data_IF_302967864500
#
_entry.id   IF_302967864500
#
_cell.length_a   1.000
_cell.length_b   1.000
_cell.length_c   1.000
_cell.angle_alpha   90.00
_cell.angle_beta   90.00
_cell.angle_gamma   90.00
#
_symmetry.space_group_name_H-M   'P 1'
#
loop_
_entity.id
_entity.type
_entity.pdbx_description
1 polymer ?
#
# COMPACT_ATOMS: atom_id res chain seq x y z
N UNK A 1 -28.54 20.28 23.14
CA UNK A 1 -28.85 18.50 23.48
C UNK A 1 -28.31 18.05 21.79
N UNK A 2 -29.01 18.04 21.36
CA UNK A 2 -28.82 17.17 20.19
C UNK A 2 -27.67 18.15 19.68
N UNK A 3 -27.04 19.26 19.45
CA UNK A 3 -25.85 19.33 18.07
C UNK A 3 -24.36 19.19 19.54
N UNK A 4 -24.77 19.20 20.57
CA UNK A 4 -23.18 18.47 21.50
C UNK A 4 -22.92 16.98 20.90
N UNK A 5 -24.45 16.29 21.28
CA UNK A 5 -24.14 14.71 21.14
C UNK A 5 -23.97 14.63 19.25
N UNK A 6 -24.03 15.48 18.58
CA UNK A 6 -23.79 15.22 17.38
C UNK A 6 -22.07 15.52 17.54
N UNK A 7 -21.67 16.46 18.04
CA UNK A 7 -20.45 16.50 17.91
C UNK A 7 -19.19 15.55 18.38
N UNK A 8 -19.91 15.05 19.89
CA UNK A 8 -19.39 13.96 20.60
C UNK A 8 -19.47 12.87 19.65
N UNK A 9 -20.20 12.29 18.91
CA UNK A 9 -20.59 10.75 18.53
C UNK A 9 -19.78 11.01 17.17
N UNK A 10 -19.96 11.92 16.24
CA UNK A 10 -18.91 12.03 15.23
C UNK A 10 -17.35 12.31 15.66
N UNK A 11 -17.00 12.94 16.63
CA UNK A 11 -15.76 12.92 17.73
C UNK A 11 -15.22 11.46 17.23
N UNK A 12 -15.86 10.68 18.10
CA UNK A 12 -15.52 9.22 18.49
C UNK A 12 -15.62 8.26 16.98
N UNK A 13 -16.01 8.48 16.31
CA UNK A 13 -16.58 8.10 15.34
C UNK A 13 -15.22 8.25 14.46
N UNK A 14 -14.29 9.12 14.31
CA UNK A 14 -12.68 9.48 14.03
C UNK A 14 -11.96 8.97 14.55
N UNK A 15 -11.99 9.41 15.61
CA UNK A 15 -11.36 8.29 16.75
C UNK A 15 -11.03 6.99 16.47
N UNK A 16 -12.06 6.28 15.65
CA UNK A 16 -12.42 4.88 15.76
C UNK A 16 -12.96 4.58 14.23
N UNK A 17 -12.52 4.72 13.49
CA UNK A 17 -13.12 4.28 12.52
C UNK A 17 -13.19 2.81 11.89
N UNK A 18 -12.45 2.48 11.75
CA UNK A 18 -12.49 0.76 11.90
C UNK A 18 -13.39 0.22 12.98
N UNK A 19 -13.30 0.40 14.13
CA UNK A 19 -13.91 -0.78 14.74
C UNK A 19 -15.89 0.46 14.57
N UNK A 20 -15.78 1.41 14.13
CA UNK A 20 -16.90 1.60 14.15
C UNK A 20 -17.79 1.31 12.78
N UNK A 21 -16.74 1.26 11.25
CA UNK A 21 -16.94 0.09 10.55
C UNK A 21 -17.57 -1.02 10.77
N UNK A 22 -16.74 -1.71 11.82
CA UNK A 22 -17.36 -3.22 12.01
C UNK A 22 -18.13 -3.20 12.77
N UNK A 23 -18.53 -2.34 13.46
CA UNK A 23 -19.98 -2.61 14.30
C UNK A 23 -21.38 -2.05 13.60
N UNK A 24 -20.81 -1.23 12.73
CA UNK A 24 -22.26 -0.69 11.60
C UNK A 24 -22.24 -2.41 10.66
N UNK A 25 -21.10 -2.83 9.78
CA UNK A 25 -21.24 -3.67 8.98
C UNK A 25 -22.22 -4.87 9.74
N UNK A 26 -21.93 -5.02 10.93
CA UNK A 26 -22.77 -6.42 11.21
C UNK A 26 -24.22 -5.66 11.47
N UNK A 27 -23.95 -4.32 12.12
CA UNK A 27 -26.03 -3.73 12.74
C UNK A 27 -27.05 -4.08 10.88
N UNK A 28 -25.99 -3.20 10.21
CA UNK A 28 -26.90 -3.10 8.58
C UNK A 28 -27.25 -4.62 8.14
N UNK A 29 -26.16 -5.54 8.41
CA UNK A 29 -26.32 -6.83 7.75
C UNK A 29 -27.42 -7.56 8.17
N UNK A 30 -27.04 -7.62 9.51
CA UNK A 30 -28.33 -7.97 10.90
C UNK A 30 -29.73 -7.50 10.27
N UNK A 31 -29.64 -6.56 10.67
CA UNK A 31 -31.14 -5.90 10.07
C UNK A 31 -31.49 -5.87 8.56
N UNK A 32 -30.69 -6.11 7.55
CA UNK A 32 -30.81 -6.95 6.47
C UNK A 32 -31.57 -8.21 6.01
N UNK A 33 -31.15 -9.16 6.94
CA UNK A 33 -31.07 -10.79 7.31
C UNK A 33 -32.26 -10.54 8.43
N UNK A 34 -32.75 -10.36 9.17
CA UNK A 34 -33.41 -10.00 10.24
C UNK A 34 -35.28 -10.62 9.83
N UNK A 35 -35.67 -9.60 8.90
CA UNK A 35 -36.84 -10.28 8.21
C UNK A 35 -37.38 -11.70 7.83
N UNK A 36 -35.84 -12.41 7.06
CA UNK A 36 -35.64 -13.80 7.07
C UNK A 36 -35.66 -14.73 8.46
N UNK A 37 -34.72 -14.42 9.12
CA UNK A 37 -34.48 -15.38 10.24
C UNK A 37 -35.73 -14.99 11.05
N UNK A 38 -36.56 -13.90 11.32
CA UNK A 38 -37.93 -14.14 11.96
C UNK A 38 -39.22 -14.59 10.87
N UNK A 39 -38.62 -15.30 9.62
CA UNK A 39 -39.79 -15.47 8.89
C UNK A 39 -40.72 -14.47 8.59
N UNK A 40 -40.81 -13.25 8.31
CA UNK A 40 -42.35 -12.25 8.17
C UNK A 40 -42.51 -12.40 7.40
N UNK A 41 -44.14 -12.35 7.06
CA UNK A 41 -44.75 -12.78 5.95
C UNK A 41 -44.69 -11.77 4.59
N UNK A 42 -44.70 -11.76 3.81
CA UNK A 42 -44.59 -10.96 2.70
C UNK A 42 -43.30 -10.69 2.42
N UNK A 43 -41.94 -11.57 3.34
CA UNK A 43 -40.76 -11.18 2.37
C UNK A 43 -40.51 -12.37 1.63
N UNK A 44 -39.96 -12.09 0.84
CA UNK A 44 -39.76 -13.31 -0.27
C UNK A 44 -38.26 -13.47 0.03
N UNK A 45 -37.72 -14.98 -0.17
CA UNK A 45 -36.12 -15.30 0.00
C UNK A 45 -35.15 -14.56 -0.65
N UNK A 46 -35.50 -13.98 -1.93
CA UNK A 46 -34.36 -13.62 -2.71
C UNK A 46 -33.89 -12.20 -1.95
N UNK A 47 -34.66 -11.71 -0.89
CA UNK A 47 -33.91 -10.33 -0.02
C UNK A 47 -32.94 -11.02 0.62
N UNK A 48 -32.42 -12.13 0.46
CA UNK A 48 -31.08 -12.48 1.18
C UNK A 48 -30.08 -11.79 0.30
N UNK A 49 -30.34 -11.60 -0.74
CA UNK A 49 -29.06 -11.30 -1.60
C UNK A 49 -28.83 -9.59 -1.28
N UNK A 50 -29.30 -8.98 -0.63
CA UNK A 50 -29.26 -8.01 -0.03
C UNK A 50 -28.50 -7.48 1.43
N UNK A 51 -28.57 -8.54 1.72
CA UNK A 51 -27.75 -8.91 3.26
C UNK A 51 -25.92 -8.40 2.78
N UNK A 52 -25.78 -8.78 1.73
CA UNK A 52 -24.43 -8.41 1.33
C UNK A 52 -23.98 -6.80 1.05
N UNK A 53 -25.16 -5.88 1.54
CA UNK A 53 -24.51 -4.66 1.26
C UNK A 53 -24.09 -4.33 2.62
N UNK A 54 -24.55 -4.59 3.73
CA UNK A 54 -24.06 -4.25 5.06
C UNK A 54 -22.84 -3.98 5.25
N UNK A 55 -21.85 -4.38 4.78
CA UNK A 55 -20.33 -3.69 4.63
C UNK A 55 -20.17 -2.45 3.81
N UNK A 56 -20.54 -2.48 2.71
CA UNK A 56 -20.71 -1.37 1.80
C UNK A 56 -21.29 -0.26 2.48
N UNK A 57 -22.30 -0.37 2.68
CA UNK A 57 -23.00 1.00 3.41
C UNK A 57 -22.41 1.19 4.94
N UNK A 58 -22.07 0.55 5.47
CA UNK A 58 -21.21 0.75 6.76
C UNK A 58 -19.99 1.87 6.50
N UNK A 59 -19.13 1.45 4.75
CA UNK A 59 -17.68 1.89 4.69
C UNK A 59 -18.47 3.32 4.02
N UNK A 60 -19.36 3.50 3.11
CA UNK A 60 -19.95 4.59 2.60
C UNK A 60 -20.12 5.35 3.54
N UNK A 61 -20.95 4.95 5.11
CA UNK A 61 -21.07 6.21 5.89
C UNK A 61 -20.01 6.69 6.97
N UNK A 62 -19.14 5.34 7.38
CA UNK A 62 -17.84 6.31 8.11
C UNK A 62 -17.11 7.07 7.38
N UNK A 63 -17.10 6.77 5.71
CA UNK A 63 -15.83 7.22 4.66
C UNK A 63 -16.34 8.75 4.95
N UNK A 64 -17.70 9.30 4.78
CA UNK A 64 -18.67 10.32 4.69
C UNK A 64 -18.13 11.18 5.98
N UNK A 65 -19.02 10.56 6.92
CA UNK A 65 -18.49 11.15 8.15
C UNK A 65 -17.24 11.93 8.61
N UNK A 66 -16.14 10.75 8.55
CA UNK A 66 -14.50 10.51 8.84
C UNK A 66 -14.07 11.66 7.49
N UNK A 67 -13.65 11.44 6.73
CA UNK A 67 -13.31 11.71 5.30
C UNK A 67 -14.03 12.85 3.96
N UNK A 68 -15.37 12.80 4.20
CA UNK A 68 -16.05 13.36 3.36
C UNK A 68 -15.83 13.12 1.92
N UNK A 69 -16.06 14.06 1.41
CA UNK A 69 -16.06 13.95 -0.22
C UNK A 69 -14.29 13.40 -0.89
N UNK A 70 -13.86 13.81 -0.29
CA UNK A 70 -12.23 13.32 -0.42
C UNK A 70 -12.11 11.83 -0.53
N UNK A 71 -12.47 11.28 0.83
CA UNK A 71 -12.48 10.04 1.31
C UNK A 71 -13.48 9.06 0.40
N UNK A 72 -15.02 9.76 -0.37
CA UNK A 72 -15.54 9.03 -1.46
C UNK A 72 -14.64 9.30 -2.57
N UNK A 73 -14.14 10.68 -3.39
CA UNK A 73 -13.95 10.04 -4.01
C UNK A 73 -12.55 9.14 -4.31
N UNK A 74 -11.71 8.94 -3.51
CA UNK A 74 -10.44 7.91 -3.31
C UNK A 74 -11.22 6.47 -3.28
N UNK A 75 -12.36 5.86 -2.37
CA UNK A 75 -12.62 4.69 -2.69
C UNK A 75 -13.51 4.86 -3.91
N UNK A 76 -14.38 5.77 -4.56
CA UNK A 76 -14.80 5.54 -5.72
C UNK A 76 -14.08 5.37 -6.81
N UNK A 77 -12.62 5.97 -6.86
CA UNK A 77 -11.53 5.41 -7.68
C UNK A 77 -10.90 4.28 -7.63
N UNK A 78 -11.05 3.47 -6.34
CA UNK A 78 -10.86 2.23 -6.45
C UNK A 78 -11.62 1.47 -6.39
N UNK A 79 -12.74 1.81 -6.64
CA UNK A 79 -13.84 0.89 -7.01
C UNK A 79 -14.15 0.69 -8.66
N UNK A 80 -13.57 1.67 -9.62
CA UNK A 80 -13.38 1.70 -10.73
C UNK A 80 -11.95 1.65 -11.45
N UNK A 81 -11.49 0.78 -10.63
CA UNK A 81 -9.80 0.70 -10.96
C UNK A 81 -9.50 -0.58 -11.64
N UNK A 82 -9.91 -0.06 -13.32
CA UNK A 82 -9.96 -1.48 -14.07
C UNK A 82 -8.34 -1.51 -14.98
N UNK A 83 -7.49 -0.12 -15.07
CA UNK A 83 -6.41 0.02 -15.77
C UNK A 83 -5.28 -0.83 -14.37
N UNK A 84 -5.45 -2.03 -14.29
CA UNK A 84 -4.43 -3.20 -13.79
C UNK A 84 -3.32 -3.74 -14.60
N UNK A 85 -3.57 -3.98 -15.88
CA UNK A 85 -2.92 -4.79 -16.75
C UNK A 85 -3.61 -5.59 -16.93
N UNK A 86 -3.47 -6.77 -18.49
CA UNK A 86 -3.59 -8.13 -18.26
C UNK A 86 -3.56 -9.38 -17.63
N UNK A 87 -2.02 -9.10 -17.08
CA UNK A 87 -1.82 -10.11 -16.81
C UNK A 87 -2.20 -10.10 -15.02
N UNK A 88 -2.90 -9.24 -14.83
CA UNK A 88 -3.61 -9.31 -13.39
C UNK A 88 -5.24 -9.27 -13.06
N UNK A 89 -5.58 -9.31 -14.52
CA UNK A 89 -6.96 -9.50 -14.60
C UNK A 89 -6.92 -10.91 -15.50
N UNK A 90 -5.81 -11.56 -16.27
CA UNK A 90 -5.57 -12.95 -16.34
C UNK A 90 -5.63 -13.78 -14.28
N UNK A 91 -5.04 -13.46 -13.49
CA UNK A 91 -5.21 -13.94 -12.26
C UNK A 91 -6.23 -13.73 -11.79
N UNK A 92 -7.15 -12.59 -11.53
CA UNK A 92 -8.28 -11.68 -11.13
C UNK A 92 -9.24 -12.62 -11.14
N UNK A 93 -9.87 -12.46 -12.81
CA UNK A 93 -10.76 -13.29 -13.38
C UNK A 93 -10.39 -14.69 -14.14
N UNK A 94 -9.40 -15.59 -14.47
CA UNK A 94 -9.06 -16.70 -14.64
C UNK A 94 -8.65 -17.56 -13.29
N UNK A 95 -8.13 -17.42 -12.12
CA UNK A 95 -7.68 -18.25 -11.09
C UNK A 95 -8.73 -19.13 -10.71
N UNK A 96 -10.07 -17.82 -10.24
CA UNK A 96 -11.42 -19.17 -10.16
C UNK A 96 -11.53 -19.69 -10.72
N UNK A 97 -11.94 -19.71 -12.21
CA UNK A 97 -12.03 -20.97 -13.01
C UNK A 97 -11.14 -22.06 -13.28
N UNK A 98 -10.09 -21.63 -13.34
CA UNK A 98 -8.65 -22.71 -13.21
C UNK A 98 -9.21 -23.93 -12.31
N UNK A 99 -9.08 -22.84 -10.97
CA UNK A 99 -9.50 -23.78 -9.75
C UNK A 99 -11.09 -24.54 -9.73
N UNK A 100 -11.35 -24.04 -10.46
CA UNK A 100 -12.52 -24.71 -10.51
C UNK A 100 -12.77 -25.98 -11.54
N UNK A 101 -12.18 -25.66 -12.22
CA UNK A 101 -12.41 -26.75 -13.69
C UNK A 101 -11.05 -27.85 -12.94
N UNK A 102 -9.98 -27.46 -12.44
CA UNK A 102 -9.25 -28.55 -11.49
C UNK A 102 -9.82 -29.26 -10.87
N UNK A 103 -10.80 -29.07 -9.91
CA UNK A 103 -11.75 -29.36 -8.69
C UNK A 103 -12.92 -30.21 -9.85
N UNK A 104 -13.53 -29.94 -10.87
CA UNK A 104 -14.15 -30.49 -11.90
C UNK A 104 -13.72 -31.94 -12.14
N UNK A 105 -12.02 -32.76 -13.24
CA UNK A 105 -11.44 -32.89 -13.17
C UNK A 105 -10.99 -34.00 -12.10
N UNK A 106 -10.79 -33.37 -11.19
CA UNK A 106 -10.13 -34.25 -10.07
C UNK A 106 -11.37 -35.04 -9.64
N UNK A 107 -12.83 -34.47 -9.59
CA UNK A 107 -13.85 -35.04 -9.61
C UNK A 107 -14.78 -36.30 -10.76
N UNK A 108 -14.33 -35.38 -11.97
CA UNK A 108 -14.69 -37.08 -13.25
C UNK A 108 -13.30 -37.60 -13.30
N UNK A 109 -12.47 -37.90 -12.05
CA UNK A 109 -11.55 -38.53 -12.53
C UNK A 109 -11.94 -39.69 -11.34
N UNK A 110 -12.39 -39.42 -10.45
CA UNK A 110 -12.98 -39.86 -9.22
C UNK A 110 -13.85 -40.66 -8.99
N UNK A 111 -15.01 -40.04 -9.95
CA UNK A 111 -16.48 -40.61 -9.80
C UNK A 111 -16.81 -41.19 -11.45
N UNK A 112 -16.44 -40.62 -12.57
CA UNK A 112 -16.53 -40.47 -14.15
C UNK A 112 -17.62 -40.16 -14.42
N UNK A 113 -18.02 -39.29 -13.74
CA UNK A 113 -19.58 -38.71 -13.86
C UNK A 113 -18.97 -37.37 -14.58
N UNK A 114 -19.82 -37.12 -15.43
CA UNK A 114 -19.64 -35.48 -16.14
C UNK A 114 -20.16 -34.61 -15.82
N UNK A 115 -19.56 -33.30 -15.53
CA UNK A 115 -20.38 -32.30 -14.89
C UNK A 115 -21.44 -31.98 -15.86
N UNK A 116 -22.84 -31.12 -15.04
CA UNK A 116 -24.00 -31.18 -16.10
C UNK A 116 -23.88 -29.17 -16.09
N UNK A 117 -23.37 -28.69 -16.79
CA UNK A 117 -23.59 -27.46 -17.14
C UNK A 117 -25.08 -26.63 -17.25
N UNK A 118 -26.12 -27.21 -17.85
CA UNK A 118 -27.31 -26.87 -18.06
C UNK A 118 -27.83 -26.28 -16.98
N UNK A 119 -27.26 -26.85 -15.21
CA UNK A 119 -27.82 -25.88 -14.04
C UNK A 119 -26.89 -25.03 -13.67
N UNK A 120 -26.07 -24.70 -14.36
CA UNK A 120 -25.08 -23.74 -14.20
C UNK A 120 -25.26 -22.22 -13.49
N UNK A 121 -26.58 -21.76 -14.03
CA UNK A 121 -27.00 -20.53 -13.79
C UNK A 121 -28.14 -20.70 -12.92
N UNK A 122 -28.53 -21.91 -12.23
CA UNK A 122 -29.80 -22.08 -11.26
C UNK A 122 -29.08 -21.38 -9.95
N UNK A 123 -29.65 -20.28 -9.41
CA UNK A 123 -29.16 -19.56 -7.84
C UNK A 123 -30.44 -19.77 -6.91
N UNK A 124 -30.14 -20.20 -5.96
CA UNK A 124 -31.29 -20.24 -4.78
C UNK A 124 -31.93 -19.22 -5.00
N UNK A 125 -33.39 -18.85 -4.35
CA UNK A 125 -34.05 -18.14 -4.39
C UNK A 125 -35.35 -17.83 -5.49
N UNK A 126 -34.12 -17.52 -6.44
CA UNK A 126 -33.86 -16.84 -8.00
C UNK A 126 -34.29 -17.34 -9.22
N UNK A 127 -33.77 -18.94 -8.75
CA UNK A 127 -34.19 -19.95 -9.92
C UNK A 127 -32.96 -19.80 -11.30
N UNK A 128 -33.11 -20.21 -12.67
CA UNK A 128 -31.93 -20.15 -13.59
C UNK A 128 -32.58 -19.08 -14.03
N UNK A 129 -31.25 -17.91 -14.16
CA UNK A 129 -32.01 -16.49 -14.73
C UNK A 129 -30.44 -16.03 -16.28
N UNK A 130 -29.61 -17.28 -16.57
CA UNK A 130 -28.64 -17.28 -17.44
C UNK A 130 -26.95 -16.99 -16.52
N UNK A 131 -26.18 -17.46 -16.80
CA UNK A 131 -24.79 -17.16 -16.36
C UNK A 131 -24.48 -15.17 -16.51
N UNK A 132 -24.81 -14.83 -17.67
CA UNK A 132 -24.00 -13.49 -17.79
C UNK A 132 -24.84 -12.66 -16.30
N UNK A 133 -26.30 -12.68 -15.81
CA UNK A 133 -27.05 -11.95 -15.39
C UNK A 133 -26.71 -12.85 -14.03
N UNK A 134 -26.44 -14.07 -14.01
CA UNK A 134 -26.30 -14.57 -12.44
C UNK A 134 -24.44 -13.72 -12.05
N UNK A 135 -23.44 -13.88 -12.61
CA UNK A 135 -22.30 -13.61 -12.84
C UNK A 135 -22.40 -11.68 -12.22
N UNK A 136 -23.48 -11.09 -13.23
CA UNK A 136 -23.63 -9.85 -12.56
C UNK A 136 -24.38 -9.43 -11.20
N UNK A 137 -25.16 -10.41 -11.06
CA UNK A 137 -26.16 -10.62 -9.53
C UNK A 137 -24.53 -10.68 -8.68
N UNK A 138 -23.74 -11.69 -8.34
CA UNK A 138 -22.93 -12.10 -7.90
C UNK A 138 -22.17 -10.93 -7.78
N UNK A 139 -21.65 -10.33 -8.76
CA UNK A 139 -20.73 -9.09 -8.52
C UNK A 139 -21.05 -7.67 -8.15
N UNK A 140 -22.51 -7.24 -8.01
CA UNK A 140 -22.62 -6.43 -7.70
C UNK A 140 -23.13 -6.64 -6.09
N UNK A 141 -23.65 -8.27 -5.09
CA UNK A 141 -23.90 -8.00 -4.19
C UNK A 141 -22.33 -8.85 -3.78
N UNK A 142 -22.42 -10.36 -3.87
CA UNK A 142 -21.31 -10.53 -2.71
C UNK A 142 -19.69 -10.37 -3.52
N UNK A 143 -19.87 -9.66 -4.40
CA UNK A 143 -18.49 -8.72 -5.03
C UNK A 143 -18.52 -6.99 -4.50
N UNK A 144 -18.62 -6.17 -4.64
CA UNK A 144 -19.04 -4.98 -4.51
C UNK A 144 -19.19 -4.49 -3.35
N UNK A 145 -20.42 -5.74 -2.89
CA UNK A 145 -21.54 -5.02 -1.90
C UNK A 145 -20.27 -5.49 -0.59
N UNK A 146 -19.57 -6.41 -0.32
CA UNK A 146 -19.18 -6.69 1.07
C UNK A 146 -17.22 -6.59 0.25
N UNK A 147 -17.21 -6.10 -0.99
CA UNK A 147 -15.50 -6.15 -1.02
C UNK A 147 -14.95 -4.18 -1.00
N UNK A 148 -16.36 -3.39 -1.20
CA UNK A 148 -16.38 -2.09 -0.60
C UNK A 148 -16.12 -1.95 0.86
N UNK A 149 -16.43 -2.81 1.64
CA UNK A 149 -16.09 -2.96 2.75
C UNK A 149 -15.21 -3.23 3.43
N UNK A 150 -15.05 -4.80 3.16
CA UNK A 150 -13.85 -5.58 3.48
C UNK A 150 -12.58 -4.74 2.81
N UNK A 151 -12.33 -4.48 1.94
CA UNK A 151 -10.73 -4.30 1.02
C UNK A 151 -10.85 -2.68 0.84
N UNK A 152 -12.17 -2.33 0.58
CA UNK A 152 -11.81 -0.66 0.05
C UNK A 152 -12.05 -0.01 1.67
N UNK A 153 -12.59 -0.31 2.41
CA UNK A 153 -12.42 0.44 3.84
C UNK A 153 -11.21 -0.33 4.99
N UNK A 154 -11.98 -1.43 5.51
CA UNK A 154 -10.94 -2.14 6.55
C UNK A 154 -9.81 -2.37 6.28
N UNK A 155 -9.60 -2.83 5.20
CA UNK A 155 -8.06 -3.52 4.84
C UNK A 155 -7.33 -2.51 4.91
N UNK A 156 -7.75 -1.70 4.00
CA UNK A 156 -6.99 0.38 3.57
C UNK A 156 -6.75 0.63 4.70
N UNK A 157 -7.67 0.86 6.08
CA UNK A 157 -7.48 1.86 7.25
C UNK A 157 -6.28 0.92 7.93
N UNK A 158 -6.79 -0.06 8.04
CA UNK A 158 -5.95 -1.26 9.25
C UNK A 158 -4.55 -0.73 8.60
N UNK A 159 -4.44 -1.05 7.54
CA UNK A 159 -2.73 -0.76 6.70
C UNK A 159 -1.79 0.40 6.89
N UNK A 160 -3.03 1.28 6.33
CA UNK A 160 -2.43 2.70 6.57
C UNK A 160 -2.10 3.18 8.13
N UNK A 161 -2.71 2.25 9.23
CA UNK A 161 -2.63 2.71 10.16
C UNK A 161 -1.52 2.05 11.04
N UNK A 162 -0.21 1.13 9.97
CA UNK A 162 0.67 0.16 10.02
C UNK A 162 0.80 -1.22 10.44
N UNK A 163 -0.29 -1.73 10.85
CA UNK A 163 -0.26 -3.02 10.91
C UNK A 163 0.02 -3.47 9.44
N UNK A 164 1.03 -5.06 9.74
CA UNK A 164 1.39 -5.50 9.04
C UNK A 164 0.01 -6.78 8.16
N UNK A 165 0.65 -6.85 6.70
CA UNK A 165 -0.11 -7.30 6.15
C UNK A 165 -0.96 -8.47 6.78
N UNK A 166 -0.28 -9.61 6.93
CA UNK A 166 -0.98 -10.91 7.85
C UNK A 166 -1.47 -10.81 9.14
N UNK A 167 -1.66 -9.85 9.77
CA UNK A 167 -2.39 -9.80 10.86
C UNK A 167 -3.49 -8.96 10.21
N UNK A 168 -3.29 -8.09 9.37
CA UNK A 168 -5.04 -7.81 9.20
C UNK A 168 -5.20 -8.48 8.29
N UNK A 169 -4.86 -9.23 7.65
CA UNK A 169 -5.93 -10.15 6.84
C UNK A 169 -6.43 -11.19 8.10
N UNK A 170 -5.69 -11.52 8.71
CA UNK A 170 -6.13 -12.59 9.42
C UNK A 170 -7.29 -12.08 10.26
N UNK A 171 -7.05 -10.87 11.29
CA UNK A 171 -8.11 -10.70 11.97
C UNK A 171 -9.15 -9.82 10.95
N UNK A 172 -8.94 -9.41 10.09
CA UNK A 172 -10.04 -9.07 8.97
C UNK A 172 -11.13 -10.46 8.58
N UNK A 173 -10.41 -11.54 8.63
CA UNK A 173 -10.62 -12.79 8.15
C UNK A 173 -11.56 -13.37 9.23
N UNK A 174 -11.36 -13.43 10.53
CA UNK A 174 -12.01 -13.51 11.58
C UNK A 174 -13.00 -12.60 11.98
N UNK A 175 -13.24 -11.55 12.07
CA UNK A 175 -14.12 -10.49 11.77
C UNK A 175 -15.35 -10.60 10.15
N UNK A 176 -15.40 -11.19 9.27
CA UNK A 176 -15.31 -11.54 8.74
C UNK A 176 -16.56 -13.10 8.52
N UNK A 177 -15.83 -13.99 9.11
CA UNK A 177 -16.33 -15.30 9.77
C UNK A 177 -17.49 -15.12 10.25
N UNK A 178 -17.33 -14.34 11.39
CA UNK A 178 -18.33 -14.04 12.52
C UNK A 178 -19.63 -13.34 12.05
N UNK A 179 -18.83 -11.93 10.86
CA UNK A 179 -20.37 -11.17 9.97
C UNK A 179 -21.12 -12.36 9.41
N UNK A 180 -20.57 -13.73 9.87
CA UNK A 180 -21.74 -14.72 8.42
C UNK A 180 -22.70 -15.08 9.54
N UNK A 181 -22.48 -14.96 10.68
CA UNK A 181 -23.13 -15.84 12.21
C UNK A 181 -24.98 -15.85 11.48
N UNK A 182 -25.24 -14.55 11.09
CA UNK A 182 -26.58 -14.45 10.71
C UNK A 182 -27.38 -15.71 9.69
N UNK A 183 -26.43 -15.78 8.19
CA UNK A 183 -26.84 -16.75 7.70
C UNK A 183 -27.01 -18.06 8.29
N UNK A 184 -26.21 -18.72 8.94
CA UNK A 184 -26.23 -19.88 10.39
C UNK A 184 -27.75 -20.42 10.51
N UNK A 185 -28.69 -19.02 11.14
CA UNK A 185 -29.64 -19.18 11.12
C UNK A 185 -31.45 -19.45 10.57
N UNK A 186 -30.89 -18.88 9.07
CA UNK A 186 -32.03 -19.34 8.28
C UNK A 186 -31.47 -19.82 6.81
N UNK A 187 -30.14 -19.70 6.67
CA UNK A 187 -29.92 -20.50 5.01
C UNK A 187 -29.47 -21.90 5.19
N UNK A 188 -30.05 -22.97 4.57
CA UNK A 188 -29.96 -24.39 5.05
C UNK A 188 -28.71 -25.12 4.66
N UNK A 189 -27.81 -24.82 3.89
CA UNK A 189 -26.58 -24.87 3.99
C UNK A 189 -25.57 -24.50 4.91
N UNK A 190 -25.82 -23.80 5.49
CA UNK A 190 -24.89 -22.98 6.38
C UNK A 190 -25.23 -23.78 7.35
N UNK A 191 -26.80 -23.63 8.06
CA UNK A 191 -27.73 -24.23 9.30
C UNK A 191 -26.90 -26.12 9.67
N UNK A 192 -26.77 -26.93 8.44
CA UNK A 192 -26.28 -27.77 8.23
C UNK A 192 -25.10 -28.25 8.19
N UNK A 193 -24.09 -27.04 8.31
CA UNK A 193 -22.65 -27.64 9.12
C UNK A 193 -22.34 -27.22 10.54
N UNK A 194 -23.83 -27.28 11.34
CA UNK A 194 -23.16 -27.35 12.78
C UNK A 194 -22.17 -26.49 13.40
N UNK A 195 -22.34 -26.63 14.46
CA UNK A 195 -20.70 -25.73 15.25
C UNK A 195 -19.73 -26.50 14.76
N UNK A 196 -19.41 -27.76 14.38
CA UNK A 196 -18.10 -28.38 14.04
C UNK A 196 -17.89 -27.68 12.68
N UNK A 197 -18.64 -27.65 11.56
CA UNK A 197 -18.67 -27.29 10.13
C UNK A 197 -18.39 -25.60 10.22
N UNK A 198 -19.19 -24.57 11.25
CA UNK A 198 -18.35 -23.32 11.41
C UNK A 198 -17.56 -23.32 11.72
N UNK A 199 -16.50 -24.26 12.33
CA UNK A 199 -15.01 -23.88 12.38
C UNK A 199 -14.18 -23.94 11.07
N UNK A 200 -14.39 -24.88 10.09
CA UNK A 200 -14.26 -24.95 9.00
C UNK A 200 -14.41 -24.02 7.85
N UNK A 201 -15.94 -23.74 7.37
CA UNK A 201 -16.04 -22.40 7.43
C UNK A 201 -15.30 -20.95 7.65
N UNK A 202 -14.82 -20.82 8.87
CA UNK A 202 -13.94 -19.67 9.05
C UNK A 202 -12.66 -20.01 8.72
N UNK A 203 -12.02 -21.23 9.30
CA UNK A 203 -10.67 -21.56 8.63
C UNK A 203 -10.39 -20.71 6.98
N UNK A 204 -11.78 -21.20 6.48
CA UNK A 204 -11.50 -21.47 4.92
C UNK A 204 -12.25 -19.71 4.26
N UNK A 205 -13.12 -18.90 5.32
CA UNK A 205 -13.26 -17.66 5.32
C UNK A 205 -12.02 -16.95 5.41
N UNK A 206 -11.05 -17.04 6.66
CA UNK A 206 -9.52 -16.41 6.82
C UNK A 206 -8.38 -16.94 5.62
N UNK A 207 -8.78 -17.71 5.01
CA UNK A 207 -7.66 -18.72 3.68
C UNK A 207 -8.34 -17.32 2.55
N UNK A 208 -9.10 -17.11 2.05
CA UNK A 208 -10.03 -16.30 1.24
C UNK A 208 -9.73 -15.08 1.76
N UNK A 209 -9.65 -14.29 2.82
CA UNK A 209 -9.23 -12.62 3.23
C UNK A 209 -7.72 -12.89 3.05
N UNK A 210 -6.74 -14.15 2.95
CA UNK A 210 -5.39 -13.74 2.89
C UNK A 210 -5.56 -13.58 1.43
N UNK A 211 -5.85 -14.32 0.50
CA UNK A 211 -5.71 -14.20 -0.42
C UNK A 211 -6.45 -12.74 -0.87
N UNK A 212 -7.29 -12.52 -0.74
CA UNK A 212 -8.28 -11.65 -1.54
C UNK A 212 -7.64 -10.19 -1.13
N UNK A 213 -6.55 -10.18 0.66
CA UNK A 213 -5.99 -9.18 0.97
C UNK A 213 -4.64 -9.01 0.26
N UNK A 214 -4.12 -10.07 -0.56
CA UNK A 214 -2.90 -9.97 -1.02
C UNK A 214 -3.29 -9.51 -2.88
N UNK A 215 -4.34 -9.80 -2.91
CA UNK A 215 -4.43 -9.54 -4.71
C UNK A 215 -5.20 -8.59 -4.76
N UNK A 216 -5.85 -7.22 -3.47
CA UNK A 216 -5.54 -6.08 -2.96
C UNK A 216 -4.81 -5.59 -2.92
N UNK A 217 -3.69 -5.46 -2.41
CA UNK A 217 -2.51 -4.84 -2.38
C UNK A 217 -1.62 -4.81 -4.09
N UNK A 218 -1.43 -6.39 -4.29
CA UNK A 218 -1.03 -7.12 -5.67
C UNK A 218 -1.90 -5.58 -7.06
N UNK A 219 -2.67 -5.70 -6.79
CA UNK A 219 -3.30 -5.04 -8.20
C UNK A 219 -3.09 -3.39 -7.64
N UNK A 220 -2.39 -2.59 -6.58
CA UNK A 220 -2.73 -1.90 -6.33
C UNK A 220 -3.95 -0.71 -5.77
N UNK A 221 -4.66 -2.08 -4.57
CA UNK A 221 -5.98 -1.11 -4.24
C UNK A 221 -6.82 -1.37 -5.22
N UNK A 222 -6.97 -2.29 -6.50
CA UNK A 222 -8.45 -2.50 -7.11
C UNK A 222 -9.64 -3.42 -6.66
N UNK A 223 -10.14 -2.37 -5.87
CA UNK A 223 -11.60 -3.17 -5.37
C UNK A 223 -12.36 -3.98 -6.77
N UNK A 224 -12.27 -3.12 -7.57
CA UNK A 224 -13.02 -4.38 -8.67
C UNK A 224 -12.35 -5.56 -9.24
N UNK A 225 -10.97 -5.58 -9.18
CA UNK A 225 -10.16 -6.85 -9.55
C UNK A 225 -10.65 -7.80 -8.16
N UNK A 226 -10.74 -7.61 -7.03
CA UNK A 226 -10.91 -8.49 -5.93
C UNK A 226 -12.62 -8.62 -5.68
N UNK A 227 -13.76 -7.97 -6.48
CA UNK A 227 -14.79 -8.02 -6.37
C UNK A 227 -15.19 -8.58 -7.60
N UNK A 228 -14.30 -9.10 -8.62
CA UNK A 228 -14.21 -9.86 -9.51
C UNK A 228 -14.16 -11.26 -9.46
N UNK A 229 -13.16 -11.37 -8.68
CA UNK A 229 -12.52 -12.83 -8.22
C UNK A 229 -13.53 -13.29 -7.19
N UNK A 230 -14.03 -12.33 -6.47
CA UNK A 230 -14.90 -12.93 -5.16
C UNK A 230 -16.36 -13.20 -5.81
N UNK A 231 -16.99 -12.86 -6.70
CA UNK A 231 -17.95 -12.97 -7.04
C UNK A 231 -18.13 -13.94 -8.19
N UNK A 232 -17.14 -14.10 -9.20
CA UNK A 232 -16.49 -15.49 -9.87
C UNK A 232 -16.34 -16.88 -8.82
N UNK A 233 -15.46 -16.35 -7.92
CA UNK A 233 -15.02 -17.94 -7.13
C UNK A 233 -16.65 -18.00 -6.51
N UNK A 234 -17.49 -17.55 -5.79
CA UNK A 234 -18.88 -17.40 -4.93
C UNK A 234 -19.93 -18.04 -6.00
N UNK A 235 -19.58 -17.89 -6.83
CA UNK A 235 -20.65 -18.41 -8.39
C UNK A 235 -20.53 -19.81 -8.60
N UNK A 236 -19.07 -19.75 -8.84
CA UNK A 236 -18.35 -21.15 -9.23
C UNK A 236 -18.49 -22.38 -8.14
N UNK A 237 -18.38 -21.83 -6.93
CA UNK A 237 -18.29 -22.94 -5.31
C UNK A 237 -19.91 -23.32 -5.23
N UNK A 238 -20.17 -22.26 -5.32
CA UNK A 238 -21.55 -22.31 -4.84
C UNK A 238 -22.85 -22.85 -6.16
N UNK A 239 -22.18 -23.32 -7.26
CA UNK A 239 -23.06 -23.54 -8.50
C UNK A 239 -23.33 -24.86 -8.40
N UNK A 240 -24.59 -25.48 -8.72
CA UNK A 240 -25.38 -26.54 -8.38
C UNK A 240 -24.56 -27.60 -9.36
N UNK A 241 -23.40 -27.38 -10.98
CA UNK A 241 -22.36 -28.66 -11.19
C UNK A 241 -21.57 -28.75 -10.33
N UNK A 242 -21.06 -28.41 -8.80
CA UNK A 242 -19.77 -28.24 -8.12
C UNK A 242 -20.88 -29.37 -7.26
N UNK A 243 -20.38 -30.93 -6.90
CA UNK A 243 -20.69 -31.41 -5.44
C UNK A 243 -19.85 -31.04 -4.18
N UNK A 244 -20.00 -31.77 -3.45
CA UNK A 244 -19.44 -31.16 -2.29
C UNK A 244 -17.91 -31.85 -2.55
N UNK A 245 -17.21 -32.47 -3.51
CA UNK A 245 -15.90 -32.77 -3.39
C UNK A 245 -15.66 -31.36 -4.37
N UNK A 246 -16.22 -30.80 -4.61
CA UNK A 246 -15.66 -29.78 -5.93
C UNK A 246 -15.53 -28.62 -4.93
N UNK A 247 -16.50 -28.39 -4.07
CA UNK A 247 -16.27 -27.24 -2.87
C UNK A 247 -15.27 -27.77 -2.54
N UNK A 248 -14.92 -28.85 -1.73
CA UNK A 248 -13.74 -28.73 -0.83
C UNK A 248 -12.35 -28.90 -1.60
N UNK A 249 -12.34 -29.60 -2.71
CA UNK A 249 -11.12 -29.41 -3.35
C UNK A 249 -10.86 -27.83 -3.68
N UNK A 250 -11.85 -26.95 -4.57
CA UNK A 250 -11.74 -25.42 -4.24
C UNK A 250 -11.27 -24.34 -3.10
N UNK A 251 -11.45 -25.29 -1.64
CA UNK A 251 -10.87 -24.71 -0.91
C UNK A 251 -9.78 -25.16 -0.34
N UNK A 252 -9.39 -26.18 -0.42
CA UNK A 252 -8.06 -27.18 -0.39
C UNK A 252 -7.19 -26.09 -1.33
N UNK A 253 -7.17 -25.69 -2.51
CA UNK A 253 -6.27 -25.47 -3.18
C UNK A 253 -6.37 -24.05 -3.33
N UNK A 254 -7.34 -22.85 -2.49
CA UNK A 254 -7.13 -21.72 -1.83
C UNK A 254 -6.63 -21.57 -0.57
N UNK A 255 -6.48 -22.75 0.20
CA UNK A 255 -5.81 -22.49 1.56
C UNK A 255 -4.09 -23.06 1.05
N UNK A 256 -3.85 -23.69 -0.04
CA UNK A 256 -2.43 -24.17 -0.49
C UNK A 256 -2.17 -22.47 -1.19
N UNK A 257 -2.72 -21.96 -1.94
CA UNK A 257 -2.59 -20.57 -2.13
C UNK A 257 -2.32 -20.05 -1.15
N UNK A 258 -2.98 -19.76 0.07
CA UNK A 258 -2.36 -18.78 1.34
C UNK A 258 -1.27 -19.21 1.63
N UNK A 259 -0.79 -20.79 1.92
CA UNK A 259 -0.16 -21.05 2.11
C UNK A 259 1.28 -20.24 1.52
N UNK A 260 1.44 -20.79 0.36
CA UNK A 260 2.09 -19.84 -0.53
C UNK A 260 2.46 -18.37 -0.33
N UNK A 261 1.38 -17.83 -0.24
CA UNK A 261 1.82 -16.27 0.19
C UNK A 261 2.10 -16.28 1.61
N UNK A 262 1.67 -16.46 2.52
CA UNK A 262 2.43 -16.62 4.07
C UNK A 262 3.93 -17.01 3.63
N UNK A 263 4.09 -18.36 3.07
CA UNK A 263 5.48 -18.15 3.02
C UNK A 263 6.20 -17.05 2.18
N UNK A 264 5.97 -16.46 1.20
CA UNK A 264 6.17 -15.01 0.40
C UNK A 264 6.50 -13.99 1.55
N UNK A 265 5.57 -13.67 2.10
CA UNK A 265 5.58 -12.51 2.96
C UNK A 265 6.84 -12.69 3.69
N UNK A 266 6.91 -13.69 4.71
CA UNK A 266 7.71 -13.95 6.02
C UNK A 266 9.22 -14.01 4.94
N UNK A 267 9.02 -14.62 3.91
CA UNK A 267 10.94 -14.89 3.33
C UNK A 267 11.16 -13.20 2.85
N UNK A 268 10.10 -12.89 2.55
CA UNK A 268 10.26 -10.89 1.64
C UNK A 268 10.55 -10.24 2.49
N UNK A 269 9.86 -10.41 4.09
CA UNK A 269 10.20 -9.65 5.55
C UNK A 269 11.52 -9.85 5.94
N UNK A 270 11.93 -11.15 5.98
CA UNK A 270 12.84 -12.01 6.33
C UNK A 270 14.22 -11.14 5.58
N UNK A 271 14.22 -10.81 4.16
CA UNK A 271 15.27 -10.57 3.41
C UNK A 271 15.26 -8.87 3.41
N UNK A 272 14.24 -8.43 3.91
CA UNK A 272 14.52 -6.86 4.18
C UNK A 272 14.96 -6.97 5.43
N UNK A 273 14.89 -7.32 6.49
CA UNK A 273 15.02 -7.34 7.71
C UNK A 273 16.48 -7.45 8.02
N UNK A 274 17.71 -8.61 6.78
CA UNK A 274 18.77 -8.81 6.60
C UNK A 274 19.30 -7.71 5.87
N UNK A 275 18.33 -6.94 4.76
CA UNK A 275 19.17 -6.03 4.05
C UNK A 275 19.20 -4.69 4.81
N UNK A 276 17.84 -4.69 5.67
CA UNK A 276 18.79 -3.10 6.48
C UNK A 276 19.72 -3.87 7.55
N UNK A 277 19.55 -4.69 8.52
CA UNK A 277 20.76 -5.24 9.14
C UNK A 277 22.33 -5.12 8.30
N UNK A 278 22.57 -5.87 7.51
CA UNK A 278 23.80 -5.62 6.41
C UNK A 278 23.74 -4.13 6.03
N UNK A 279 22.67 -3.20 5.53
CA UNK A 279 23.30 -1.61 5.60
C UNK A 279 23.25 -1.04 6.79
N UNK A 280 22.59 -0.95 8.04
CA UNK A 280 22.93 -0.88 9.07
C UNK A 280 24.61 -1.10 9.30
N UNK A 281 24.99 -2.47 9.54
CA UNK A 281 26.09 -3.16 9.38
C UNK A 281 27.04 -2.93 7.99
N UNK A 282 26.68 -1.09 7.48
CA UNK A 282 27.72 -0.63 6.62
C UNK A 282 29.13 -1.24 6.82
N UNK A 283 30.19 -1.96 5.60
CA UNK A 283 31.29 -2.47 6.60
C UNK A 283 32.26 -1.82 6.12
N UNK A 284 33.21 -1.71 7.95
CA UNK A 284 34.08 -0.38 7.82
C UNK A 284 35.00 -0.56 6.06
N UNK A 285 34.93 -1.07 5.30
CA UNK A 285 35.46 -1.51 4.18
C UNK A 285 35.37 0.05 3.43
N UNK A 286 34.21 -0.28 3.59
CA UNK A 286 33.14 0.87 2.93
C UNK A 286 33.18 2.58 3.11
N UNK A 287 33.59 2.67 4.45
CA UNK A 287 33.72 3.59 5.23
C UNK A 287 35.09 4.25 5.16
N UNK A 288 35.93 2.89 5.02
CA UNK A 288 37.56 3.68 4.80
C UNK A 288 37.79 3.85 3.30
N UNK A 289 36.99 3.26 1.56
CA UNK A 289 37.02 3.42 0.70
C UNK A 289 36.23 5.24 0.61
N UNK A 290 35.48 5.31 1.48
CA UNK A 290 34.94 6.94 1.20
C UNK A 290 36.40 7.49 2.18
N UNK A 291 36.68 7.34 2.76
CA UNK A 291 37.70 8.28 3.29
C UNK A 291 38.83 8.17 2.77
N UNK A 292 39.37 6.96 1.67
CA UNK A 292 40.52 7.11 0.50
C UNK A 292 40.14 8.21 -0.58
N UNK A 293 38.51 8.47 -0.95
CA UNK A 293 38.47 8.80 -2.07
C UNK A 293 38.27 10.22 -1.87
N UNK A 294 38.25 11.16 -0.82
CA UNK A 294 38.35 12.34 -0.66
C UNK A 294 39.53 12.81 -0.38
N UNK A 295 40.97 12.40 -0.31
CA UNK A 295 42.65 12.84 -0.89
C UNK A 295 42.26 12.78 -2.46
N UNK A 296 41.98 11.63 -3.01
CA UNK A 296 41.51 11.51 -4.39
C UNK A 296 40.82 12.97 -5.26
N UNK A 297 39.72 12.89 -4.79
CA UNK A 297 38.94 13.67 -5.39
C UNK A 297 39.32 15.22 -4.74
N UNK A 298 40.55 15.56 -3.98
CA UNK A 298 40.62 16.83 -3.24
C UNK A 298 41.98 17.24 -4.52
N UNK A 299 42.83 15.76 -4.73
CA UNK A 299 43.89 15.93 -5.75
C UNK A 299 43.22 16.20 -7.41
N UNK A 300 42.42 15.44 -7.38
CA UNK A 300 41.59 15.46 -9.27
C UNK A 300 41.03 17.01 -9.00
N UNK A 301 40.20 17.70 -8.55
CA UNK A 301 39.85 19.31 -7.38
C UNK A 301 41.02 20.30 -8.05
N UNK A 302 42.29 19.88 -7.45
CA UNK A 302 43.21 20.81 -7.25
C UNK A 302 44.01 20.47 -8.56
N UNK A 303 44.11 19.73 -9.69
CA UNK A 303 44.40 19.06 -10.91
C UNK A 303 44.27 19.84 -12.12
N UNK A 304 44.46 20.26 -13.09
CA UNK A 304 44.69 20.62 -14.33
C UNK A 304 43.16 19.48 -14.92
N UNK A 305 42.83 18.67 -14.69
CA UNK A 305 42.01 17.47 -15.14
C UNK A 305 40.62 17.60 -14.28
N UNK A 306 40.38 18.85 -13.15
CA UNK A 306 39.66 19.14 -12.69
C UNK A 306 38.23 19.39 -13.36
N UNK A 307 38.25 19.80 -14.46
CA UNK A 307 36.82 20.09 -15.51
C UNK A 307 36.21 18.53 -15.70
N UNK A 308 36.84 17.40 -15.45
CA UNK A 308 35.71 16.22 -15.25
C UNK A 308 34.83 16.43 -14.18
N UNK A 309 34.90 16.49 -13.09
CA UNK A 309 34.44 16.62 -11.71
C UNK A 309 34.05 17.65 -11.23
N UNK A 310 34.44 18.95 -11.64
CA UNK A 310 34.37 20.52 -11.40
C UNK A 310 33.15 20.75 -11.90
N UNK A 311 31.76 20.43 -12.50
CA UNK A 311 30.72 21.08 -12.39
C UNK A 311 29.52 20.15 -11.13
N UNK A 312 30.09 19.05 -10.86
CA UNK A 312 28.94 18.87 -9.55
C UNK A 312 29.90 18.59 -8.47
N UNK A 313 30.76 18.83 -8.04
CA UNK A 313 31.72 19.16 -6.96
C UNK A 313 32.84 20.44 -7.31
N UNK A 314 32.78 20.36 -5.48
CA UNK A 314 33.64 21.67 -5.23
C UNK A 314 34.34 21.44 -3.71
N UNK A 315 35.35 22.57 -3.62
CA UNK A 315 36.06 22.09 -2.51
C UNK A 315 35.84 23.13 -1.50
N UNK A 316 35.05 23.12 -0.07
CA UNK A 316 34.76 23.59 0.68
C UNK A 316 35.94 23.89 2.11
N UNK A 317 36.44 24.70 2.34
CA UNK A 317 37.69 25.09 2.99
C UNK A 317 37.15 26.10 4.40
N UNK A 318 37.24 25.49 5.88
CA UNK A 318 36.77 26.30 6.70
C UNK A 318 37.57 25.84 8.25
N UNK A 319 37.42 26.49 9.39
CA UNK A 319 38.28 26.49 10.13
C UNK A 319 37.71 25.81 11.39
N UNK A 320 37.89 24.74 11.97
CA UNK A 320 37.48 24.05 13.44
C UNK A 320 37.02 24.43 14.53
N UNK A 321 35.69 25.30 15.07
CA UNK A 321 35.65 26.24 15.84
C UNK A 321 36.65 25.69 17.05
N UNK A 322 36.41 24.35 17.49
CA UNK A 322 37.47 23.60 18.74
C UNK A 322 38.36 23.86 18.47
N UNK A 323 38.91 23.38 17.53
CA UNK A 323 40.72 22.61 16.67
C UNK A 323 41.54 23.58 16.25
N UNK A 324 41.08 25.33 16.06
CA UNK A 324 41.77 25.90 15.51
C UNK A 324 42.16 25.45 13.75
N UNK A 325 41.82 24.43 13.66
CA UNK A 325 42.40 23.69 12.42
C UNK A 325 41.65 23.88 11.06
N UNK A 326 42.55 24.14 10.05
CA UNK A 326 42.00 24.20 8.44
C UNK A 326 41.55 23.19 8.16
N UNK A 327 40.39 22.55 7.72
CA UNK A 327 39.74 21.45 6.74
C UNK A 327 39.15 21.93 5.58
N UNK A 328 39.59 20.82 4.33
CA UNK A 328 38.97 20.71 3.35
C UNK A 328 38.46 19.66 2.87
N UNK A 329 37.09 19.62 2.62
CA UNK A 329 36.21 18.62 2.56
C UNK A 329 35.51 19.05 0.43
N UNK A 330 35.78 18.03 -0.37
CA UNK A 330 35.28 17.97 -1.60
C UNK A 330 33.65 17.79 -1.15
N UNK A 331 32.81 18.45 -1.81
CA UNK A 331 31.26 18.43 -1.55
C UNK A 331 30.54 18.73 -2.82
N UNK A 332 29.43 17.57 -3.17
CA UNK A 332 28.52 18.21 -4.14
C UNK A 332 27.77 19.29 -4.10
N UNK A 333 27.67 20.19 -5.19
CA UNK A 333 26.69 21.53 -5.08
C UNK A 333 25.82 21.53 -6.19
N UNK A 334 24.92 22.66 -6.19
CA UNK A 334 23.97 23.43 -7.21
C UNK A 334 24.48 24.63 -6.86
N UNK A 335 24.21 25.78 -8.18
CA UNK A 335 24.74 27.08 -7.85
C UNK A 335 23.33 27.72 -8.66
N UNK A 336 22.78 28.57 -7.64
CA UNK A 336 22.07 29.88 -8.29
C UNK A 336 22.52 31.37 -8.36
N UNK A 337 22.56 31.56 -9.43
CA UNK A 337 23.27 32.92 -9.37
C UNK A 337 24.70 33.33 -8.79
N UNK A 338 24.58 33.75 -7.56
CA UNK A 338 25.85 33.66 -6.56
C UNK A 338 25.25 32.86 -5.29
N UNK A 339 25.07 32.13 -5.08
CA UNK A 339 24.51 30.92 -4.11
C UNK A 339 25.01 29.67 -4.35
N UNK A 340 25.54 28.96 -3.54
CA UNK A 340 25.73 27.48 -3.56
C UNK A 340 25.10 26.72 -2.68
N UNK A 341 24.75 25.54 -3.18
CA UNK A 341 23.62 24.65 -2.17
C UNK A 341 24.24 23.84 -2.13
N UNK A 342 24.85 23.09 -0.84
CA UNK A 342 24.63 21.50 -0.33
C UNK A 342 23.79 20.73 0.54
N UNK A 343 23.83 19.32 0.41
CA UNK A 343 23.40 18.55 1.21
C UNK A 343 24.32 18.11 1.65
N UNK A 344 24.41 17.94 3.20
CA UNK A 344 25.08 16.69 3.62
C UNK A 344 24.44 15.72 4.75
N UNK A 345 24.86 14.99 5.51
CA UNK A 345 24.44 14.09 6.19
C UNK A 345 24.48 14.81 8.03
N UNK A 346 23.42 14.77 8.94
CA UNK A 346 23.63 15.14 10.14
C UNK A 346 24.52 14.18 10.51
N UNK A 347 24.66 13.16 10.44
CA UNK A 347 25.79 11.73 10.71
C UNK A 347 27.57 12.88 11.08
N UNK A 348 27.59 13.57 10.10
CA UNK A 348 28.73 14.24 9.92
C UNK A 348 28.96 15.26 10.58
N UNK A 349 30.33 15.60 11.53
CA UNK A 349 30.34 16.77 12.58
C UNK A 349 30.74 17.97 11.85
N UNK A 350 31.60 18.02 10.79
CA UNK A 350 32.23 19.33 9.83
C UNK A 350 31.13 20.34 9.73
N UNK A 351 29.69 20.42 9.21
CA UNK A 351 29.02 21.28 9.25
C UNK A 351 28.56 22.31 10.20
N UNK A 352 28.76 21.61 11.47
CA UNK A 352 28.41 22.20 12.78
C UNK A 352 29.36 23.19 13.16
N UNK A 353 30.67 23.06 12.35
CA UNK A 353 31.58 24.67 12.43
C UNK A 353 30.93 26.10 11.87
N UNK A 354 29.92 25.69 10.91
CA UNK A 354 29.32 26.71 9.76
C UNK A 354 28.01 27.34 10.40
N UNK A 355 27.70 27.17 11.69
CA UNK A 355 26.42 27.34 11.84
C UNK A 355 26.26 28.77 12.53
N UNK A 356 25.31 29.38 11.88
CA UNK A 356 25.11 30.23 12.42
C UNK A 356 25.98 31.95 11.33
N UNK A 357 26.67 31.49 10.25
CA UNK A 357 27.29 32.05 9.51
C UNK A 357 29.01 31.89 9.89
N UNK A 358 29.89 31.22 8.77
CA UNK A 358 31.25 31.25 8.87
C UNK A 358 31.78 31.75 7.35
N UNK A 359 32.68 32.30 7.75
CA UNK A 359 33.55 32.46 6.22
C UNK A 359 34.24 31.35 5.89
N UNK A 360 34.09 31.02 4.66
CA UNK A 360 34.34 29.85 4.37
C UNK A 360 35.67 30.45 2.99
N UNK A 361 36.47 29.34 2.84
CA UNK A 361 37.01 29.33 0.99
C UNK A 361 36.39 28.23 0.91
N UNK A 362 36.11 28.35 -1.30
CA UNK A 362 35.65 27.34 -2.20
C UNK A 362 36.79 27.18 -3.22
N UNK A 363 36.78 26.62 -3.78
CA UNK A 363 37.16 25.77 -4.81
C UNK A 363 36.20 25.54 -5.98
N UNK A 364 36.20 26.47 -6.63
CA UNK A 364 34.75 25.96 -7.94
C UNK A 364 35.48 26.45 -8.70
N UNK A 365 35.39 25.31 -9.12
CA UNK A 365 35.49 25.25 -10.80
C UNK A 365 37.40 25.74 -11.43
N UNK A 366 38.39 25.20 -10.23
CA UNK A 366 39.51 25.34 -10.60
C UNK A 366 40.06 27.42 -9.94
N UNK A 367 38.81 28.30 -9.70
CA UNK A 367 39.33 29.24 -9.02
C UNK A 367 38.96 28.95 -7.60
N UNK A 368 39.59 30.23 -6.88
CA UNK A 368 39.16 30.30 -5.29
C UNK A 368 38.16 31.70 -4.85
N UNK A 369 37.43 31.63 -4.06
CA UNK A 369 37.01 32.32 -3.47
C UNK A 369 36.50 32.12 -2.26
N UNK A 370 36.18 33.23 -1.50
CA UNK A 370 36.02 33.26 -0.06
C UNK A 370 34.40 34.28 0.11
N UNK A 371 33.63 32.79 0.28
CA UNK A 371 31.96 32.53 1.05
C UNK A 371 31.75 33.19 1.97
N UNK A 372 30.16 33.55 2.51
CA UNK A 372 29.55 33.12 3.73
C UNK A 372 28.71 32.29 3.65
N UNK A 373 28.70 30.67 4.60
CA UNK A 373 28.33 29.56 4.80
C UNK A 373 27.50 29.39 5.83
N UNK A 374 26.15 29.63 5.77
CA UNK A 374 25.32 29.28 7.00
C UNK A 374 24.43 27.77 6.74
N UNK A 375 24.18 27.70 7.63
CA UNK A 375 23.33 25.70 7.76
C UNK A 375 21.82 25.98 8.25
N UNK A 376 21.51 24.95 7.94
CA UNK A 376 19.81 24.76 8.24
C UNK A 376 19.40 23.32 8.37
N UNK A 377 19.09 23.18 9.58
CA UNK A 377 18.33 21.75 9.76
C UNK A 377 16.65 21.57 9.39
N UNK A 378 16.25 22.80 8.67
CA UNK A 378 14.35 23.20 8.87
C UNK A 378 14.11 22.34 7.36
N UNK A 379 12.93 21.24 8.04
CA UNK A 379 12.81 20.01 6.44
C UNK A 379 12.08 20.61 5.38
N UNK A 380 11.62 21.86 5.55
CA UNK A 380 11.11 22.18 4.22
C UNK A 380 11.96 23.00 3.19
N UNK A 381 12.62 23.97 4.28
CA UNK A 381 14.07 24.12 3.27
C UNK A 381 15.44 23.28 3.00
N UNK A 382 15.50 21.99 3.76
CA UNK A 382 16.51 20.92 2.94
C UNK A 382 15.65 20.59 1.91
N UNK A 383 14.25 20.33 2.04
CA UNK A 383 13.45 20.01 0.53
C UNK A 383 13.74 20.74 -0.51
N UNK A 384 13.59 21.82 -0.24
CA UNK A 384 13.73 22.84 -1.70
C UNK A 384 15.40 22.75 -1.99
N UNK A 385 16.42 22.81 -1.35
CA UNK A 385 17.88 22.56 -1.47
C UNK A 385 17.76 20.80 -2.18
N UNK A 386 17.52 20.00 -1.77
CA UNK A 386 17.40 18.81 -2.29
C UNK A 386 16.97 19.05 -3.71
N UNK A 387 15.66 19.50 -4.08
CA UNK A 387 15.55 19.70 -5.49
C UNK A 387 16.22 20.54 -6.36
N UNK A 388 17.40 21.52 -5.84
CA UNK A 388 18.13 22.38 -6.21
C UNK A 388 19.63 21.38 -6.45
N UNK A 389 19.70 20.53 -5.81
CA UNK A 389 21.16 19.51 -5.92
C UNK A 389 20.69 18.80 -6.55
N UNK A 390 19.52 18.31 -6.84
CA UNK A 390 19.22 16.81 -7.28
C UNK A 390 17.88 17.04 -7.47
N UNK A 391 18.22 17.72 -9.32
CA UNK A 391 16.72 18.33 -10.28
C UNK A 391 15.99 17.01 -10.65
N UNK A 392 16.43 15.83 -10.68
CA UNK A 392 15.65 14.48 -11.39
C UNK A 392 15.08 13.95 -10.37
N UNK A 393 14.90 14.23 -9.13
CA UNK A 393 14.34 13.61 -8.23
C UNK A 393 12.63 13.89 -8.15
N UNK A 394 11.71 13.25 -8.33
CA UNK A 394 10.53 13.56 -8.01
C UNK A 394 10.00 14.03 -6.59
N UNK A 395 9.12 14.50 -6.34
CA UNK A 395 8.51 15.40 -4.76
C UNK A 395 8.18 14.03 -4.21
N UNK A 396 7.77 13.09 -4.18
CA UNK A 396 7.88 11.92 -3.71
C UNK A 396 9.08 11.26 -2.73
N UNK A 397 9.99 11.30 -3.46
CA UNK A 397 11.28 10.74 -3.68
C UNK A 397 12.55 12.04 -2.67
N UNK A 398 11.85 13.22 -3.42
CA UNK A 398 12.69 14.34 -1.80
C UNK A 398 12.06 14.15 -0.75
N UNK A 399 10.92 13.82 -0.58
CA UNK A 399 10.24 13.72 1.05
C UNK A 399 10.99 12.88 1.84
N UNK A 400 11.52 11.54 0.93
CA UNK A 400 12.81 10.46 1.56
C UNK A 400 13.74 10.80 1.48
N UNK A 401 14.05 11.67 1.18
CA UNK A 401 15.59 12.23 1.44
C UNK A 401 15.87 13.71 2.39
N UNK A 402 14.98 14.04 2.75
CA UNK A 402 14.97 14.83 3.73
C UNK A 402 14.91 14.48 5.18
N UNK A 403 14.72 13.25 5.92
CA UNK A 403 15.24 12.99 7.57
C UNK A 403 16.50 12.39 7.14
N UNK A 404 17.41 13.55 8.68
CA UNK A 404 18.60 13.34 8.88
C UNK A 404 19.58 13.94 7.95
N UNK A 405 19.11 15.43 7.09
CA UNK A 405 20.40 15.93 6.06
C UNK A 405 19.89 17.61 7.06
N UNK A 406 21.40 17.62 5.93
CA UNK A 406 21.76 19.60 6.79
C UNK A 406 21.85 20.17 5.42
N UNK A 407 21.20 20.94 5.14
CA UNK A 407 21.26 22.11 4.14
C UNK A 407 22.70 22.87 4.43
N UNK A 408 23.17 23.57 3.60
CA UNK A 408 24.09 24.55 3.59
C UNK A 408 24.25 25.47 2.34
N UNK A 409 24.23 26.73 2.71
CA UNK A 409 23.63 27.64 1.76
C UNK A 409 25.08 28.58 1.86
N UNK A 410 25.69 29.27 0.51
CA UNK A 410 26.93 29.61 0.66
C UNK A 410 26.92 30.74 -0.47
N UNK A 411 26.96 31.84 0.23
CA UNK A 411 26.83 33.11 -0.93
C UNK A 411 28.45 33.82 -0.82
N UNK A 412 28.12 33.94 -2.61
CA UNK A 412 29.81 34.03 -3.13
C UNK A 412 29.49 35.59 -3.19
N UNK A 413 31.13 36.93 -3.34
CA UNK A 413 30.70 37.76 -3.75
C UNK A 413 30.65 38.25 -5.51
N UNK A 414 30.07 39.44 -5.13
CA UNK A 414 29.44 40.06 -6.86
C UNK A 414 29.70 39.02 -8.32
N UNK A 415 31.67 39.22 -7.94
CA UNK A 415 32.52 39.33 -8.94
C UNK A 415 32.30 37.54 -9.62
N UNK A 416 31.76 36.92 -8.84
CA UNK A 416 32.00 35.39 -9.07
C UNK A 416 30.67 34.73 -10.31
N UNK A 417 29.81 35.85 -10.64
CA UNK A 417 28.88 35.34 -10.86
C UNK A 417 28.73 35.07 -12.54
N UNK A 418 29.93 35.79 -13.48
CA UNK A 418 30.17 35.67 -15.09
C UNK A 418 30.77 33.78 -15.32
N UNK A 419 30.41 33.09 -15.29
CA UNK A 419 30.39 31.34 -15.53
C UNK A 419 29.16 31.15 -16.05
N UNK A 420 28.50 31.27 -17.16
CA UNK A 420 27.72 30.94 -17.98
C UNK A 420 26.54 30.16 -17.40
N UNK A 421 25.48 30.69 -17.69
CA UNK A 421 23.83 29.85 -17.03
C UNK A 421 23.71 28.95 -19.19
N UNK A 422 23.02 28.01 -18.64
CA UNK A 422 22.39 27.44 -19.80
C UNK A 422 23.00 26.48 -20.19
N UNK A 423 23.13 25.01 -19.63
CA UNK A 423 22.56 24.39 -20.81
C UNK A 423 22.00 22.62 -20.04
N UNK A 424 20.52 22.83 -20.25
CA UNK A 424 19.90 21.82 -20.19
C UNK A 424 20.06 21.14 -21.71
N UNK A 425 19.33 20.11 -21.99
CA UNK A 425 19.22 19.16 -23.00
C UNK A 425 20.66 18.63 -23.46
N UNK A 426 19.96 16.95 -23.81
CA UNK A 426 21.05 16.13 -24.34
C UNK A 426 21.44 15.03 -23.78
N UNK A 427 21.02 13.76 -24.64
CA UNK A 427 21.29 12.40 -23.73
C UNK A 427 21.03 11.52 -22.09
#
# INVERSE_FOLDING_TARGET
MTRQLNHQTTHWIAKHPVVTYYLLATLFTTLLTLPLILQLDGVPPWFHYFAAYGPAIAALIVTTVVWGRRGLADLGARIVRWRIGWGKWFVALGSPIILFAAALLINYLRTGEAPDFSVMSSMDYIGDIGVPLALFLWLITQGLGEEIGWRGFAQEHVRNGGQGFLLTSVSLGVVWALWHIPYFLYVDDYAGMGVGGFFGFAFSVVSGAIVLGWLYEWTNRSILAVAVWHAVFNFLIDSPVGSSMVQAVMSMLVTIWTVAIIISVVRNGARQQKSQEEAVQMNPVMRTLIKLQNPFMKRLLHSPLHGMVSRMYMLITFTGRKSGKVYTTPVQYAQDGNTLYVITSEEYTWWKNLRGGAQVQIRLRGENFTGQADTSTDAAYIGSVVTKVYPALKEDQVAGFVPGKVALTIQLPETAAQGSTVAAAAE
#
